data_IF_583459024728
#
_entry.id   IF_583459024728
#
_cell.length_a   1.000
_cell.length_b   1.000
_cell.length_c   1.000
_cell.angle_alpha   90.00
_cell.angle_beta   90.00
_cell.angle_gamma   90.00
#
_symmetry.space_group_name_H-M   'P 1'
#
loop_
_entity.id
_entity.type
_entity.pdbx_description
1 polymer ?
#
# COMPACT_ATOMS: atom_id res chain seq x y z
N UNK A 1 -13.61 4.42 23.34
CA UNK A 1 -13.76 4.65 21.35
C UNK A 1 -12.69 3.41 20.89
N UNK A 2 -12.65 3.41 20.26
CA UNK A 2 -11.74 1.47 19.25
C UNK A 2 -10.97 2.40 18.68
N UNK A 3 -9.48 1.85 19.16
CA UNK A 3 -8.62 2.28 18.18
C UNK A 3 -8.60 2.02 16.69
N UNK A 4 -8.27 2.84 15.52
CA UNK A 4 -8.20 2.55 14.12
C UNK A 4 -6.99 2.20 13.73
N UNK A 5 -6.88 1.01 13.33
CA UNK A 5 -5.07 0.68 12.71
C UNK A 5 -5.52 0.69 11.04
N UNK A 6 -4.18 0.76 10.83
CA UNK A 6 -4.45 0.53 9.16
C UNK A 6 -3.67 -0.65 8.77
N UNK A 7 -4.31 -0.97 7.96
CA UNK A 7 -4.49 -2.89 7.40
C UNK A 7 -3.18 -2.74 6.42
N UNK A 8 -2.61 -4.00 6.65
CA UNK A 8 -1.79 -4.17 5.72
C UNK A 8 -1.28 -4.26 4.53
N UNK A 9 -1.13 -4.33 3.53
CA UNK A 9 -1.51 -4.76 1.92
C UNK A 9 -1.21 -5.99 1.81
N UNK A 10 -2.37 -6.64 1.20
CA UNK A 10 -2.27 -8.43 1.15
C UNK A 10 -1.05 -8.57 -0.40
N UNK A 11 -0.40 -7.22 -0.76
CA UNK A 11 0.78 -8.15 -1.93
C UNK A 11 1.84 -7.03 -1.62
N UNK A 12 2.52 -6.85 -2.30
CA UNK A 12 3.82 -6.07 -2.29
C UNK A 12 3.67 -4.94 -3.20
N UNK A 13 4.17 -3.75 -2.66
CA UNK A 13 4.43 -2.43 -3.51
C UNK A 13 4.24 -2.24 -5.08
N UNK A 14 5.09 -3.44 -5.39
CA UNK A 14 5.38 -3.32 -6.36
C UNK A 14 4.76 -4.25 -7.72
N UNK A 15 3.84 -4.96 -7.38
CA UNK A 15 2.72 -6.28 -7.30
C UNK A 15 1.69 -5.76 -8.73
N UNK A 16 1.55 -4.12 -8.92
CA UNK A 16 0.86 -3.62 -9.64
C UNK A 16 1.45 -3.15 -11.15
N UNK A 17 3.19 -3.26 -10.95
CA UNK A 17 3.85 -2.76 -11.71
C UNK A 17 3.64 -3.85 -12.99
N UNK A 18 3.67 -3.25 -14.58
CA UNK A 18 4.26 -1.57 -15.01
C UNK A 18 2.96 -0.32 -14.53
N UNK A 19 1.68 -1.17 -14.61
CA UNK A 19 0.77 -0.11 -14.95
C UNK A 19 0.97 1.00 -13.00
N UNK A 20 0.74 0.54 -12.06
CA UNK A 20 1.00 1.62 -10.96
C UNK A 20 2.40 1.34 -10.51
N UNK A 21 3.43 2.43 -10.14
CA UNK A 21 4.48 2.05 -9.11
C UNK A 21 4.84 1.93 -8.61
N UNK A 22 5.90 1.15 -7.99
CA UNK A 22 5.59 0.31 -6.22
C UNK A 22 6.05 1.70 -5.32
N UNK A 23 6.82 2.91 -6.49
CA UNK A 23 7.49 4.04 -5.13
C UNK A 23 5.74 4.93 -4.78
N UNK A 24 4.67 4.70 -5.56
CA UNK A 24 3.80 5.36 -5.68
C UNK A 24 2.85 4.94 -4.30
N UNK A 25 2.59 3.43 -4.37
CA UNK A 25 2.24 2.57 -3.73
C UNK A 25 2.54 2.58 -2.36
N UNK A 26 3.72 2.85 -2.18
CA UNK A 26 4.48 3.08 -0.56
C UNK A 26 4.37 3.93 -0.18
N UNK A 27 3.91 5.65 -0.86
CA UNK A 27 4.05 6.97 -0.94
C UNK A 27 2.64 7.00 0.02
N UNK A 28 1.32 6.27 -1.28
CA UNK A 28 0.07 6.33 -0.67
C UNK A 28 -0.49 5.53 0.70
N UNK A 29 0.13 3.98 0.99
CA UNK A 29 -0.04 3.56 2.00
C UNK A 29 0.41 3.77 3.20
N UNK A 30 1.40 4.34 3.37
CA UNK A 30 2.58 5.02 4.14
C UNK A 30 1.66 5.73 4.72
#
# INVERSE_FOLDING_TARGET
MSVYSLPELPYDYAALEPHISGKIMELHHD
#
